data_IF_456190854418
#
_entry.id   IF_456190854418
#
_cell.length_a   1.000
_cell.length_b   1.000
_cell.length_c   1.000
_cell.angle_alpha   90.00
_cell.angle_beta   90.00
_cell.angle_gamma   90.00
#
_symmetry.space_group_name_H-M   'P 1'
#
loop_
_entity.id
_entity.type
_entity.pdbx_description
1 polymer ?
#
# COMPACT_ATOMS: atom_id res chain seq x y z
N UNK A 1 15.57 -16.49 -15.82
CA UNK A 1 15.86 -15.37 -17.12
C UNK A 1 14.34 -15.47 -17.84
N UNK A 2 13.68 -16.65 -18.18
CA UNK A 2 12.44 -16.47 -18.79
C UNK A 2 11.71 -15.79 -17.83
N UNK A 3 11.18 -16.17 -16.86
CA UNK A 3 10.37 -15.59 -16.25
C UNK A 3 10.51 -13.68 -16.09
N UNK A 4 11.45 -13.05 -16.44
CA UNK A 4 12.00 -11.80 -16.25
C UNK A 4 11.51 -11.41 -17.79
N UNK A 5 11.49 -12.03 -18.71
CA UNK A 5 11.12 -12.12 -20.21
C UNK A 5 10.08 -12.30 -20.32
N UNK A 6 8.93 -12.75 -20.16
CA UNK A 6 7.45 -13.16 -19.52
C UNK A 6 7.17 -11.28 -18.69
N UNK A 7 7.85 -11.12 -17.71
CA UNK A 7 7.37 -10.07 -17.09
C UNK A 7 6.99 -8.40 -18.42
N UNK A 8 8.21 -8.35 -18.76
CA UNK A 8 8.81 -7.26 -19.36
C UNK A 8 7.66 -7.05 -20.86
N UNK A 9 7.85 -8.63 -21.48
CA UNK A 9 6.78 -8.89 -22.53
C UNK A 9 5.21 -8.47 -22.38
N UNK A 10 4.88 -8.61 -21.16
CA UNK A 10 3.79 -8.60 -20.66
C UNK A 10 3.18 -6.87 -20.16
N UNK A 11 4.29 -6.18 -19.54
CA UNK A 11 4.76 -5.28 -19.45
C UNK A 11 4.17 -4.45 -20.78
N UNK A 12 5.22 -4.68 -21.77
CA UNK A 12 5.26 -4.19 -22.83
C UNK A 12 3.88 -4.27 -23.88
N UNK A 13 3.04 -5.38 -23.83
CA UNK A 13 1.75 -5.61 -24.40
C UNK A 13 0.63 -4.53 -23.96
N UNK A 14 1.06 -4.12 -22.80
CA UNK A 14 -0.38 -3.90 -21.54
C UNK A 14 0.57 -2.54 -21.85
N UNK A 15 1.65 -1.85 -22.23
CA UNK A 15 1.87 -0.28 -22.45
C UNK A 15 1.23 -0.27 -23.69
N UNK A 16 1.46 -1.08 -25.01
CA UNK A 16 0.88 -0.71 -26.56
C UNK A 16 -0.63 -0.87 -25.83
N UNK A 17 -1.33 -1.78 -25.51
CA UNK A 17 -2.83 -1.87 -24.94
C UNK A 17 -3.62 -0.37 -25.10
N UNK A 18 -2.88 0.27 -23.71
CA UNK A 18 -3.10 1.53 -23.09
C UNK A 18 -3.06 2.41 -24.52
N UNK A 19 -2.05 2.54 -25.52
CA UNK A 19 -1.96 3.71 -26.61
C UNK A 19 -2.85 3.53 -27.50
N UNK A 20 -3.68 2.31 -27.61
CA UNK A 20 -4.48 1.69 -28.68
C UNK A 20 -5.82 2.34 -28.30
N UNK A 21 -6.49 2.51 -29.16
CA UNK A 21 -8.16 2.70 -29.37
C UNK A 21 -8.73 1.23 -28.40
N UNK A 22 -9.37 1.45 -27.36
CA UNK A 22 -9.88 0.66 -26.37
C UNK A 22 -11.15 -0.92 -26.75
N UNK A 23 -11.47 -0.86 -27.96
CA UNK A 23 -11.75 -1.32 -28.85
C UNK A 23 -10.59 -2.63 -29.27
N UNK A 24 -9.42 -1.85 -30.11
CA UNK A 24 -8.36 -2.57 -30.19
C UNK A 24 -7.66 -3.37 -29.50
N UNK A 25 -7.46 -2.42 -28.24
CA UNK A 25 -6.59 -3.22 -26.76
C UNK A 25 -7.10 -4.31 -26.13
N UNK A 26 -8.52 -4.27 -26.82
CA UNK A 26 -8.70 -5.26 -26.30
C UNK A 26 -8.41 -6.92 -26.94
N UNK A 27 -8.71 -6.96 -28.13
CA UNK A 27 -8.49 -7.58 -29.23
C UNK A 27 -6.75 -8.58 -29.13
N UNK A 28 -5.77 -7.15 -28.59
CA UNK A 28 -4.53 -7.20 -28.95
C UNK A 28 -3.89 -8.17 -27.63
N UNK A 29 -5.15 -7.88 -26.42
CA UNK A 29 -4.34 -8.16 -25.15
C UNK A 29 -4.74 -9.74 -25.23
N UNK A 30 -6.05 -9.94 -25.55
CA UNK A 30 -6.24 -11.62 -26.18
C UNK A 30 -5.65 -12.15 -26.60
N UNK A 31 -5.33 -11.63 -28.21
CA UNK A 31 -4.75 -12.19 -29.12
C UNK A 31 -2.89 -12.76 -27.98
N UNK A 32 -2.33 -11.67 -27.91
CA UNK A 32 -1.68 -11.71 -27.37
C UNK A 32 -1.07 -12.51 -26.02
N UNK A 33 -2.38 -12.71 -25.19
CA UNK A 33 -2.46 -13.58 -23.98
C UNK A 33 -2.66 -14.51 -24.29
N UNK A 34 -3.43 -15.34 -25.58
CA UNK A 34 -3.73 -17.14 -25.98
C UNK A 34 -2.12 -16.99 -26.63
N UNK A 35 -1.96 -16.18 -27.57
CA UNK A 35 -0.53 -16.72 -28.06
C UNK A 35 0.99 -16.99 -27.02
N UNK A 36 1.05 -16.26 -26.00
CA UNK A 36 1.97 -16.61 -24.91
C UNK A 36 1.50 -17.85 -23.78
N UNK A 37 0.12 -17.91 -23.52
CA UNK A 37 -0.22 -19.08 -23.20
C UNK A 37 -0.11 -20.79 -24.00
N UNK A 38 -0.08 -20.33 -25.28
CA UNK A 38 -0.04 -21.56 -26.39
C UNK A 38 1.41 -21.75 -26.42
N UNK A 39 2.14 -20.66 -26.62
CA UNK A 39 3.82 -21.09 -26.37
C UNK A 39 4.74 -21.67 -25.11
N UNK A 40 3.70 -21.47 -24.14
CA UNK A 40 4.24 -21.44 -22.68
C UNK A 40 4.12 -23.21 -22.64
N UNK A 41 2.95 -23.82 -23.16
CA UNK A 41 2.52 -25.16 -22.54
C UNK A 41 3.24 -26.02 -23.88
N UNK A 42 4.17 -25.22 -25.23
CA UNK A 42 4.03 -25.95 -26.30
C UNK A 42 5.85 -26.12 -25.93
N UNK A 43 6.44 -25.05 -24.93
CA UNK A 43 7.89 -25.17 -25.16
C UNK A 43 8.54 -25.54 -23.66
N UNK A 44 7.65 -25.67 -22.71
CA UNK A 44 7.93 -26.07 -21.24
C UNK A 44 6.76 -26.96 -20.80
N UNK A 45 7.12 -27.72 -19.67
CA UNK A 45 5.99 -28.71 -18.77
C UNK A 45 5.11 -27.75 -18.12
N UNK A 46 4.52 -28.53 -17.75
CA UNK A 46 2.79 -28.36 -16.94
C UNK A 46 3.46 -27.64 -16.00
N UNK A 47 3.89 -28.00 -15.33
CA UNK A 47 4.34 -27.29 -13.87
C UNK A 47 5.23 -25.84 -14.25
N UNK A 48 6.04 -25.71 -15.07
CA UNK A 48 7.04 -24.24 -15.41
C UNK A 48 6.04 -23.08 -16.35
N UNK A 49 5.24 -24.03 -16.93
CA UNK A 49 3.84 -23.15 -17.45
C UNK A 49 2.87 -22.88 -16.66
N UNK A 50 2.85 -23.26 -15.57
CA UNK A 50 1.17 -22.51 -15.02
C UNK A 50 2.37 -21.83 -13.69
N UNK A 51 3.29 -21.61 -13.44
CA UNK A 51 4.61 -20.23 -13.22
C UNK A 51 4.49 -19.29 -13.73
N UNK A 52 5.13 -19.87 -14.94
CA UNK A 52 5.26 -18.74 -16.08
C UNK A 52 4.14 -18.05 -15.90
N UNK A 53 2.71 -18.45 -16.23
CA UNK A 53 1.50 -17.98 -16.41
C UNK A 53 0.98 -16.83 -14.96
N UNK A 54 1.16 -17.42 -13.72
CA UNK A 54 1.16 -16.98 -12.68
C UNK A 54 1.48 -15.59 -12.43
N UNK A 55 3.63 -15.47 -13.27
CA UNK A 55 4.04 -14.18 -13.23
C UNK A 55 3.23 -13.42 -14.55
N UNK A 56 3.03 -13.59 -15.45
CA UNK A 56 2.34 -13.07 -16.38
C UNK A 56 0.98 -12.76 -15.97
N UNK A 57 0.05 -12.95 -15.17
CA UNK A 57 -1.01 -12.66 -14.67
C UNK A 57 -0.61 -11.50 -13.82
N UNK A 58 0.31 -11.97 -12.63
CA UNK A 58 0.73 -10.66 -11.71
C UNK A 58 0.73 -9.73 -11.87
N UNK A 59 1.93 -9.50 -13.03
CA UNK A 59 2.31 -8.90 -14.14
C UNK A 59 1.19 -7.75 -14.56
N UNK A 60 0.63 -8.28 -15.41
CA UNK A 60 -0.54 -7.59 -15.78
C UNK A 60 -1.71 -6.72 -15.24
N UNK A 61 -2.33 -7.53 -14.14
CA UNK A 61 -3.09 -7.14 -13.46
C UNK A 61 -1.98 -5.88 -12.49
N UNK A 62 -0.92 -6.13 -12.21
CA UNK A 62 -0.25 -4.73 -11.08
C UNK A 62 -0.35 -3.61 -12.66
N UNK A 63 0.07 -3.99 -13.74
CA UNK A 63 0.75 -3.26 -14.43
C UNK A 63 -0.68 -1.96 -15.16
N UNK A 64 -2.14 -2.87 -15.32
CA UNK A 64 -2.96 -2.35 -15.84
C UNK A 64 -4.00 -1.39 -14.71
N UNK A 65 -3.68 -1.02 -13.65
CA UNK A 65 -3.67 -0.41 -12.70
C UNK A 65 -3.12 1.01 -12.86
N UNK A 66 -1.78 1.03 -13.66
CA UNK A 66 -0.95 1.88 -13.79
C UNK A 66 -1.42 2.26 -15.66
N UNK A 67 -1.78 1.19 -16.39
CA UNK A 67 -1.90 1.79 -17.44
C UNK A 67 -3.70 2.08 -18.01
N UNK A 68 -4.26 2.70 -17.00
CA UNK A 68 -5.92 2.66 -17.12
C UNK A 68 -6.02 3.60 -17.97
N UNK A 69 -6.88 3.17 -19.25
CA UNK A 69 -8.06 3.86 -20.06
C UNK A 69 -8.66 4.70 -19.96
N UNK A 70 -9.35 4.70 -18.50
CA UNK A 70 -10.39 5.67 -18.54
C UNK A 70 -9.49 6.78 -17.56
N UNK A 71 -8.54 6.84 -17.05
CA UNK A 71 -7.11 7.24 -16.38
C UNK A 71 -6.86 8.61 -17.94
N UNK A 72 -6.74 8.06 -19.19
CA UNK A 72 -5.87 8.96 -20.26
C UNK A 72 -7.88 9.51 -21.09
N UNK A 73 -8.58 8.80 -20.91
CA UNK A 73 -9.50 9.63 -21.26
C UNK A 73 -9.86 10.65 -20.47
N UNK A 74 -9.78 10.72 -18.98
CA UNK A 74 -10.20 11.87 -17.92
C UNK A 74 -8.56 12.95 -18.31
N UNK A 75 -7.06 12.50 -18.57
CA UNK A 75 -5.89 13.38 -19.29
C UNK A 75 -6.97 14.19 -20.15
N UNK A 76 -7.32 13.23 -21.68
CA UNK A 76 -7.74 14.26 -22.92
C UNK A 76 -8.79 15.02 -22.40
N UNK A 77 -9.73 14.64 -21.48
CA UNK A 77 -11.04 16.19 -21.36
C UNK A 77 -10.43 17.03 -20.74
N UNK A 78 -9.40 16.53 -19.81
CA UNK A 78 -8.96 17.85 -18.97
C UNK A 78 -7.78 18.75 -20.05
N UNK A 79 -7.09 18.23 -20.79
CA UNK A 79 -6.47 19.35 -21.81
C UNK A 79 -7.26 19.59 -22.90
N UNK A 80 -8.45 19.14 -23.02
CA UNK A 80 -9.27 20.25 -23.57
C UNK A 80 -9.67 20.98 -23.16
N UNK A 81 -9.99 21.44 -21.89
CA UNK A 81 -10.65 22.34 -21.06
C UNK A 81 -9.33 22.97 -20.44
N UNK A 82 -8.23 23.07 -20.40
CA UNK A 82 -7.53 23.58 -20.53
C UNK A 82 -7.10 24.63 -21.15
N UNK A 83 -7.41 24.11 -22.77
CA UNK A 83 -7.34 24.61 -24.20
C UNK A 83 -8.16 26.06 -24.58
N UNK A 84 -9.28 25.74 -23.52
CA UNK A 84 -10.48 26.68 -23.81
C UNK A 84 -10.81 27.91 -22.63
N UNK A 85 -9.85 27.41 -21.83
CA UNK A 85 -10.16 28.58 -19.81
C UNK A 85 -8.66 28.86 -19.60
N UNK A 86 -9.18 29.88 -19.50
CA UNK A 86 -7.72 30.94 -18.50
C UNK A 86 -7.31 30.09 -17.49
N UNK A 87 -5.85 29.81 -17.34
CA UNK A 87 -5.64 29.02 -16.49
C UNK A 87 -4.22 29.84 -16.04
N UNK A 88 -3.89 29.52 -14.78
CA UNK A 88 -2.56 30.03 -13.87
C UNK A 88 -2.00 28.89 -13.51
N UNK A 89 -0.36 29.06 -14.04
CA UNK A 89 0.16 27.71 -13.73
C UNK A 89 0.78 27.67 -12.86
N UNK A 90 0.36 27.03 -11.29
CA UNK A 90 1.46 26.34 -10.30
C UNK A 90 2.79 25.92 -10.61
N UNK A 91 3.96 26.83 -10.73
CA UNK A 91 5.32 26.41 -10.69
C UNK A 91 5.93 25.69 -9.78
N UNK A 92 6.41 23.98 -9.88
CA UNK A 92 6.59 23.40 -8.73
C UNK A 92 8.52 23.25 -9.12
N UNK A 93 8.74 23.63 -7.43
CA UNK A 93 10.31 23.38 -7.03
C UNK A 93 10.78 22.20 -7.58
N UNK A 94 11.63 22.15 -8.75
CA UNK A 94 11.98 20.76 -9.01
C UNK A 94 13.82 20.39 -8.77
N UNK A 95 14.07 19.28 -7.71
CA UNK A 95 15.44 19.16 -7.39
C UNK A 95 15.26 17.33 -7.37
N UNK A 96 16.68 17.54 -8.04
CA UNK A 96 17.18 15.61 -8.35
C UNK A 96 17.08 14.76 -6.59
N UNK A 97 17.94 15.70 -5.76
CA UNK A 97 17.75 14.93 -4.55
C UNK A 97 16.30 14.29 -3.85
N UNK A 98 15.15 14.82 -4.63
CA UNK A 98 14.15 14.56 -4.03
C UNK A 98 13.57 12.80 -4.38
N UNK A 99 13.66 12.66 -6.04
CA UNK A 99 13.66 11.31 -6.43
C UNK A 99 14.67 10.58 -6.07
N UNK A 100 16.08 10.87 -5.99
CA UNK A 100 17.08 9.98 -5.59
C UNK A 100 16.95 9.53 -3.97
N UNK A 101 16.27 10.33 -3.32
CA UNK A 101 15.75 9.88 -1.86
C UNK A 101 14.73 8.49 -1.91
N UNK A 102 13.21 9.30 -3.17
CA UNK A 102 12.56 7.69 -3.32
C UNK A 102 13.22 6.29 -3.99
N UNK A 103 14.47 6.67 -5.05
CA UNK A 103 14.70 5.66 -5.12
C UNK A 103 15.39 4.66 -4.39
N UNK A 104 16.37 5.81 -3.67
CA UNK A 104 16.99 4.59 -2.07
C UNK A 104 16.12 4.33 -1.22
N UNK A 105 14.86 4.60 -0.80
CA UNK A 105 14.21 3.99 0.06
C UNK A 105 13.57 2.99 -0.68
N UNK A 106 13.06 3.08 -2.12
CA UNK A 106 12.61 1.59 -2.63
C UNK A 106 13.88 0.51 -2.67
N UNK A 107 14.54 1.21 -3.52
CA UNK A 107 15.95 0.20 -3.43
C UNK A 107 16.45 -0.23 -2.11
N UNK A 108 16.12 0.37 -0.39
CA UNK A 108 15.95 -0.49 0.66
C UNK A 108 15.27 -1.72 0.77
N UNK A 109 14.18 -1.28 0.62
CA UNK A 109 12.72 -2.26 0.82
C UNK A 109 13.17 -3.31 0.04
N UNK A 110 13.17 -3.23 -1.72
CA UNK A 110 13.57 -4.06 -2.76
C UNK A 110 14.56 -5.05 -2.26
N UNK A 111 16.20 -3.91 -1.84
CA UNK A 111 17.17 -4.52 -1.92
C UNK A 111 17.72 -6.29 -1.04
N UNK A 112 16.47 -5.81 0.18
CA UNK A 112 16.66 -7.60 0.59
C UNK A 112 16.25 -8.53 -0.29
N UNK A 113 15.24 -8.40 -0.67
CA UNK A 113 14.70 -9.54 -1.82
C UNK A 113 15.65 -9.72 -3.23
N UNK A 114 16.41 -8.67 -3.65
CA UNK A 114 17.20 -8.82 -4.43
C UNK A 114 18.71 -9.30 -3.84
N UNK A 115 19.04 -9.30 -3.12
CA UNK A 115 20.01 -9.94 -2.45
C UNK A 115 19.10 -11.29 -2.15
N UNK A 116 18.18 -11.57 -1.43
CA UNK A 116 18.00 -13.06 -1.05
C UNK A 116 17.66 -13.67 -2.62
N UNK A 117 17.19 -13.04 -3.70
CA UNK A 117 17.22 -13.29 -5.24
C UNK A 117 18.50 -13.89 -5.27
N UNK A 118 19.52 -13.40 -5.55
CA UNK A 118 20.98 -13.59 -6.10
C UNK A 118 21.66 -14.87 -5.16
N UNK A 119 21.90 -14.52 -3.58
CA UNK A 119 22.28 -15.77 -2.99
C UNK A 119 21.38 -16.86 -2.69
N UNK A 120 20.32 -16.69 -2.94
CA UNK A 120 19.14 -18.58 -2.57
C UNK A 120 19.59 -19.69 -2.80
N UNK A 121 20.40 -20.67 -2.99
CA UNK A 121 20.36 -21.91 -3.24
C UNK A 121 19.47 -22.14 -4.13
N UNK A 122 19.94 -22.77 -5.55
CA UNK A 122 18.65 -23.16 -6.54
C UNK A 122 17.82 -24.40 -5.95
N UNK A 123 18.11 -24.93 -4.92
CA UNK A 123 17.26 -26.23 -4.97
C UNK A 123 15.88 -25.42 -3.95
N UNK A 124 15.59 -23.88 -3.73
CA UNK A 124 14.45 -23.63 -2.78
C UNK A 124 14.00 -22.61 -4.12
N UNK A 125 13.53 -22.94 -5.60
CA UNK A 125 12.91 -22.30 -6.37
C UNK A 125 11.53 -21.01 -5.86
N UNK A 126 11.01 -21.87 -5.18
CA UNK A 126 9.54 -21.62 -4.65
C UNK A 126 10.06 -19.78 -3.75
N UNK A 127 11.12 -20.39 -3.41
CA UNK A 127 11.13 -18.83 -2.40
C UNK A 127 11.44 -17.50 -3.21
N UNK A 128 12.47 -17.80 -4.16
CA UNK A 128 12.71 -17.15 -5.61
C UNK A 128 11.47 -16.52 -6.13
N UNK A 129 11.18 -17.45 -6.53
CA UNK A 129 9.63 -17.24 -6.73
C UNK A 129 8.16 -15.76 -6.35
N UNK A 130 8.32 -16.13 -5.19
CA UNK A 130 7.86 -15.31 -3.96
C UNK A 130 8.40 -13.77 -4.10
N UNK A 131 9.84 -13.99 -4.21
CA UNK A 131 10.84 -12.40 -3.97
C UNK A 131 10.29 -12.07 -4.92
N UNK A 132 10.20 -12.71 -6.42
CA UNK A 132 10.31 -12.05 -7.76
C UNK A 132 8.86 -11.54 -8.06
N UNK A 133 7.84 -12.23 -7.32
CA UNK A 133 6.20 -11.40 -7.37
C UNK A 133 6.21 -10.18 -6.37
N UNK A 134 6.90 -10.05 -5.43
CA UNK A 134 6.78 -9.05 -4.26
C UNK A 134 7.82 -7.77 -5.16
N UNK A 135 8.93 -8.24 -5.82
CA UNK A 135 9.45 -7.32 -6.91
C UNK A 135 8.67 -6.22 -8.01
N UNK A 136 7.97 -7.21 -8.84
CA UNK A 136 6.63 -6.98 -9.90
C UNK A 136 5.89 -6.07 -9.05
N UNK A 137 5.18 -6.53 -7.47
CA UNK A 137 4.31 -5.74 -6.98
C UNK A 137 4.51 -4.39 -6.65
N UNK A 138 5.81 -4.34 -6.52
CA UNK A 138 6.38 -2.92 -5.97
C UNK A 138 6.65 -2.08 -7.20
N UNK A 139 7.07 -2.20 -7.82
CA UNK A 139 7.38 -1.72 -9.20
C UNK A 139 5.94 -0.75 -9.94
N UNK A 140 4.81 -1.08 -10.02
CA UNK A 140 3.68 0.51 -10.30
C UNK A 140 3.42 1.72 -9.28
N UNK A 141 3.35 1.17 -8.38
CA UNK A 141 3.69 2.55 -7.63
C UNK A 141 4.52 3.58 -7.69
N UNK A 142 5.90 2.93 -7.90
CA UNK A 142 7.07 3.67 -8.02
C UNK A 142 7.34 4.32 -9.19
N UNK A 143 6.66 3.57 -10.23
CA UNK A 143 6.72 3.49 -11.97
C UNK A 143 5.71 5.48 -11.78
N UNK A 144 4.36 5.28 -11.10
CA UNK A 144 3.67 6.55 -11.02
C UNK A 144 4.47 7.21 -10.28
N UNK A 145 4.80 7.39 -9.51
CA UNK A 145 5.89 8.33 -8.69
C UNK A 145 6.40 8.88 -9.27
N UNK A 146 7.56 8.10 -9.68
CA UNK A 146 8.61 9.08 -11.07
C UNK A 146 7.68 9.31 -11.95
N UNK A 147 7.07 9.09 -12.50
CA UNK A 147 6.33 10.13 -13.82
C UNK A 147 5.41 11.48 -13.15
N UNK A 148 4.94 11.22 -11.85
CA UNK A 148 4.33 12.35 -11.23
C UNK A 148 5.65 13.75 -11.10
N UNK A 149 6.62 13.21 -10.11
CA UNK A 149 7.96 13.91 -10.50
C UNK A 149 8.26 14.67 -11.69
N UNK A 150 8.49 13.50 -13.11
CA UNK A 150 8.96 13.93 -14.17
C UNK A 150 8.17 15.14 -14.80
N UNK A 151 6.63 14.26 -15.04
CA UNK A 151 5.87 15.35 -15.79
C UNK A 151 4.50 15.63 -14.96
N UNK A 152 4.16 15.95 -14.07
CA UNK A 152 3.45 16.53 -13.34
C UNK A 152 2.94 18.19 -13.27
N UNK A 153 1.91 18.69 -13.94
CA UNK A 153 2.29 20.09 -13.93
C UNK A 153 0.81 20.54 -13.40
N UNK A 154 0.45 21.63 -12.51
CA UNK A 154 -0.44 22.33 -11.75
C UNK A 154 -0.88 23.47 -12.33
N UNK A 155 -2.37 23.44 -12.62
CA UNK A 155 -2.91 24.44 -12.97
C UNK A 155 -4.16 24.83 -12.28
N UNK A 156 -4.07 25.99 -11.92
CA UNK A 156 -5.13 26.72 -11.28
C UNK A 156 -5.98 27.34 -12.35
N UNK A 157 -7.42 27.08 -12.03
CA UNK A 157 -8.69 27.80 -12.79
C UNK A 157 -9.14 28.57 -12.02
N UNK A 158 -8.99 29.97 -12.13
CA UNK A 158 -9.60 30.83 -11.08
C UNK A 158 -10.91 31.57 -11.37
N UNK A 159 -11.85 31.33 -12.53
CA UNK A 159 -12.81 31.23 -12.60
C UNK A 159 -13.86 29.94 -12.46
N UNK A 160 -13.37 28.97 -12.41
CA UNK A 160 -14.36 27.71 -12.17
C UNK A 160 -13.75 27.23 -10.48
N UNK A 161 -13.23 28.18 -10.46
CA UNK A 161 -12.13 27.67 -8.58
C UNK A 161 -11.71 26.31 -8.61
N UNK A 162 -11.43 25.86 -9.68
CA UNK A 162 -10.61 24.01 -10.06
C UNK A 162 -9.04 24.47 -10.12
N UNK A 163 -8.67 23.01 -8.99
CA UNK A 163 -7.23 23.08 -9.19
C UNK A 163 -7.05 21.38 -10.10
N UNK A 164 -6.05 21.97 -11.41
CA UNK A 164 -6.09 20.97 -12.33
C UNK A 164 -4.47 20.55 -12.09
N UNK A 165 -4.53 18.77 -11.95
CA UNK A 165 -3.35 18.58 -11.99
C UNK A 165 -3.21 17.28 -13.11
N UNK A 166 -2.16 17.90 -14.20
CA UNK A 166 -1.73 16.67 -14.97
C UNK A 166 -0.14 16.04 -15.18
N UNK A 167 -0.20 14.82 -15.00
CA UNK A 167 0.50 13.78 -14.61
C UNK A 167 0.97 13.13 -16.42
N UNK A 168 2.27 12.19 -16.85
CA UNK A 168 1.70 11.19 -17.93
C UNK A 168 0.73 10.31 -17.85
N UNK A 169 0.12 10.11 -16.75
CA UNK A 169 -0.47 8.50 -16.60
C UNK A 169 -2.01 8.71 -16.31
N UNK A 170 -2.27 9.71 -15.49
CA UNK A 170 -3.15 10.44 -14.15
C UNK A 170 -3.36 11.70 -14.36
N UNK A 171 -4.81 12.34 -14.67
CA UNK A 171 -4.97 13.42 -14.22
C UNK A 171 -5.77 13.91 -13.20
N UNK A 172 -5.95 14.93 -12.60
CA UNK A 172 -7.27 14.97 -11.50
C UNK A 172 -7.41 16.50 -11.49
N UNK A 173 -8.80 16.62 -11.31
CA UNK A 173 -9.60 17.81 -11.17
C UNK A 173 -10.15 17.96 -9.58
N UNK A 174 -9.99 18.96 -9.23
CA UNK A 174 -9.91 19.18 -7.92
C UNK A 174 -10.61 20.84 -7.47
N UNK A 175 -11.65 20.83 -7.28
CA UNK A 175 -12.99 21.47 -6.73
C UNK A 175 -12.35 22.36 -5.87
N UNK A 176 -11.97 23.84 -5.87
CA UNK A 176 -11.98 24.07 -4.25
C UNK A 176 -12.79 24.34 -3.60
N UNK A 177 -14.18 24.26 -4.02
CA UNK A 177 -15.52 24.51 -2.98
C UNK A 177 -14.76 22.93 -1.48
N UNK A 178 -14.24 21.95 -2.05
CA UNK A 178 -14.30 20.79 -1.32
C UNK A 178 -12.88 20.75 -0.70
N UNK A 179 -12.02 22.09 -0.49
CA UNK A 179 -11.18 22.05 0.20
C UNK A 179 -11.08 22.50 1.53
N UNK A 180 -10.81 21.63 2.29
CA UNK A 180 -11.13 21.42 3.65
C UNK A 180 -9.86 22.31 4.68
N UNK A 181 -8.61 22.09 3.94
CA UNK A 181 -7.25 22.37 5.05
C UNK A 181 -6.00 22.49 4.22
N UNK A 182 -5.36 23.47 4.52
CA UNK A 182 -4.12 23.48 3.88
C UNK A 182 -3.09 23.45 5.19
N UNK A 183 -2.22 23.00 4.98
CA UNK A 183 -1.08 23.39 5.82
C UNK A 183 0.51 23.54 5.49
N UNK A 184 1.13 23.92 5.84
CA UNK A 184 2.62 24.60 5.34
C UNK A 184 3.34 23.34 5.86
N UNK A 185 4.58 23.42 5.76
CA UNK A 185 5.13 22.61 5.97
C UNK A 185 6.63 22.41 5.50
N UNK A 186 8.00 22.29 6.58
CA UNK A 186 9.45 22.57 5.96
C UNK A 186 9.98 22.26 4.93
N UNK A 187 9.37 20.86 5.19
CA UNK A 187 10.20 19.41 4.03
C UNK A 187 9.08 18.74 3.55
N UNK A 188 8.98 17.93 2.81
CA UNK A 188 8.75 16.75 2.65
C UNK A 188 8.83 15.58 3.61
N UNK A 189 7.61 15.12 4.10
CA UNK A 189 7.59 14.13 5.19
C UNK A 189 7.84 12.70 4.39
N UNK A 190 8.80 12.17 3.80
CA UNK A 190 9.55 10.91 3.53
C UNK A 190 8.62 9.54 3.61
N UNK A 191 8.80 9.49 4.64
CA UNK A 191 7.77 8.59 5.70
C UNK A 191 6.72 8.30 5.76
N UNK A 192 6.01 9.32 5.41
CA UNK A 192 4.57 9.44 5.09
C UNK A 192 4.06 9.28 3.44
N UNK A 193 4.78 9.89 3.02
CA UNK A 193 4.83 10.07 1.33
C UNK A 193 4.99 8.77 0.64
N UNK A 194 6.32 8.20 0.96
CA UNK A 194 6.77 6.95 0.48
C UNK A 194 5.60 5.88 0.27
N UNK A 195 5.37 5.61 -1.33
CA UNK A 195 4.41 4.59 -1.19
C UNK A 195 4.16 3.28 -0.39
N UNK A 196 5.49 2.26 -0.34
CA UNK A 196 5.78 1.70 0.68
C UNK A 196 5.65 1.20 1.71
N UNK A 197 5.45 2.56 2.35
CA UNK A 197 5.17 2.99 3.57
C UNK A 197 4.08 3.67 4.08
N UNK A 198 2.33 4.04 3.57
CA UNK A 198 1.48 4.13 3.64
C UNK A 198 0.90 2.94 4.34
N UNK A 199 0.09 3.29 4.93
CA UNK A 199 -0.58 2.33 5.81
C UNK A 199 -2.32 1.75 5.25
N UNK A 200 -2.88 2.92 5.54
CA UNK A 200 -4.20 3.19 5.67
C UNK A 200 -4.46 3.59 4.06
N UNK A 201 -4.31 4.77 2.97
CA UNK A 201 -4.71 5.11 2.26
C UNK A 201 -3.01 6.13 1.41
N UNK A 202 -2.98 5.78 0.35
CA UNK A 202 -1.94 6.47 -0.54
C UNK A 202 -2.20 7.80 -0.46
N UNK A 203 -1.53 8.48 -0.32
CA UNK A 203 -1.34 9.80 -0.26
C UNK A 203 -0.45 10.47 -1.50
N UNK A 204 -1.93 11.25 -2.28
CA UNK A 204 -0.91 12.00 -3.26
C UNK A 204 0.40 12.73 -3.36
N UNK A 205 1.42 12.63 -4.39
CA UNK A 205 2.93 13.03 -3.56
C UNK A 205 3.03 13.67 -4.86
N UNK A 206 2.80 14.81 -5.53
CA UNK A 206 3.25 15.91 -6.76
C UNK A 206 4.51 16.76 -5.58
N UNK A 207 5.22 16.43 -5.18
CA UNK A 207 6.43 17.02 -4.44
C UNK A 207 7.68 16.89 -5.20
N UNK A 208 8.11 18.10 -5.31
CA UNK A 208 9.72 18.08 -6.76
C UNK A 208 10.73 18.33 -5.98
N UNK A 209 10.65 18.93 -4.87
CA UNK A 209 12.00 19.24 -4.45
C UNK A 209 11.72 19.41 -2.67
N UNK A 210 12.68 19.08 -2.00
CA UNK A 210 13.09 19.55 -0.23
C UNK A 210 12.69 21.14 -0.16
N UNK A 211 11.63 21.60 -0.59
CA UNK A 211 11.29 23.35 -0.48
C UNK A 211 10.32 22.83 0.77
N UNK A 212 9.74 24.02 1.06
CA UNK A 212 8.33 24.14 1.59
C UNK A 212 7.43 23.57 0.94
N UNK A 213 6.63 22.50 1.82
CA UNK A 213 5.10 21.79 0.96
C UNK A 213 4.08 22.24 1.36
N UNK A 214 3.08 22.66 0.45
CA UNK A 214 1.52 22.99 0.72
C UNK A 214 1.03 21.84 0.72
N UNK A 215 0.68 20.80 2.08
CA UNK A 215 -0.33 20.20 2.23
C UNK A 215 -1.76 20.46 1.59
N UNK A 216 -2.76 20.05 0.97
CA UNK A 216 -3.99 20.45 0.86
C UNK A 216 -4.84 18.91 1.10
N UNK A 217 -5.47 19.39 1.97
CA UNK A 217 -6.71 18.06 2.00
C UNK A 217 -8.04 18.70 1.55
N UNK A 218 -8.54 17.26 0.39
CA UNK A 218 -9.98 18.17 0.25
C UNK A 218 -10.47 16.50 0.72
N UNK A 219 -12.15 16.66 0.56
CA UNK A 219 -12.85 15.92 1.17
C UNK A 219 -12.92 14.52 0.51
N UNK A 220 -12.21 13.39 1.82
CA UNK A 220 -11.41 12.17 0.80
C UNK A 220 -10.20 12.00 0.13
N UNK A 221 -9.29 12.83 -0.06
CA UNK A 221 -8.27 12.83 -0.62
C UNK A 221 -7.05 14.03 0.35
N UNK A 222 -5.96 13.93 0.35
CA UNK A 222 -4.62 14.64 0.63
C UNK A 222 -3.86 14.25 -0.47
N UNK A 223 -3.19 15.66 -0.98
CA UNK A 223 -1.85 15.78 -1.56
C UNK A 223 -0.75 17.20 -1.18
N UNK A 224 -0.02 16.61 -1.69
CA UNK A 224 1.11 17.43 -0.91
C UNK A 224 1.64 17.77 -2.54
N UNK A 225 2.50 19.10 -2.46
CA UNK A 225 3.12 20.12 -3.61
C UNK A 225 4.12 21.10 -2.91
N UNK A 226 5.32 21.16 -3.82
CA UNK A 226 6.54 22.18 -3.11
C UNK A 226 6.37 23.10 -4.75
N UNK A 227 5.25 23.99 -4.30
CA UNK A 227 5.45 25.71 -5.16
C UNK A 227 6.38 26.59 -4.94
N UNK A 228 7.09 27.06 -6.23
CA UNK A 228 8.06 28.35 -5.96
C UNK A 228 7.05 29.08 -5.12
N UNK A 229 6.54 29.83 -5.23
CA UNK A 229 5.71 31.01 -4.41
C UNK A 229 4.96 30.61 -3.67
N UNK A 230 5.16 30.15 -2.29
CA UNK A 230 4.22 28.76 -0.89
C UNK A 230 3.73 30.13 -0.56
N UNK A 231 3.54 31.26 -0.19
CA UNK A 231 3.19 32.12 0.56
C UNK A 231 2.00 32.51 -0.57
N UNK A 232 2.19 32.93 -1.52
CA UNK A 232 0.98 33.39 -2.25
C UNK A 232 -0.15 32.20 -2.84
N UNK A 233 0.39 31.28 -3.01
CA UNK A 233 -0.67 30.07 -3.26
C UNK A 233 -0.98 29.64 -1.88
N UNK A 234 -0.59 29.47 -0.70
CA UNK A 234 -1.20 29.48 0.57
C UNK A 234 -2.61 30.23 0.71
N UNK A 235 -1.95 31.88 0.38
CA UNK A 235 -2.87 32.93 0.67
C UNK A 235 -3.91 32.88 -0.21
N UNK A 236 -3.70 32.77 -1.31
CA UNK A 236 -4.81 32.84 -2.75
C UNK A 236 -5.74 31.40 -2.04
N UNK A 237 -4.99 30.27 -1.81
CA UNK A 237 -6.26 29.16 -1.71
C UNK A 237 -6.83 28.95 -0.27
N UNK A 238 -6.25 29.66 0.94
CA UNK A 238 -6.72 29.81 1.92
C UNK A 238 -8.31 30.95 1.98
N UNK A 239 -8.13 31.51 1.30
CA UNK A 239 -9.95 32.15 0.80
C UNK A 239 -11.10 30.93 0.30
N UNK A 240 -10.78 29.98 0.08
CA UNK A 240 -11.86 29.12 -0.74
C UNK A 240 -12.30 27.99 1.04
N UNK A 241 -11.39 28.32 2.09
CA UNK A 241 -11.48 27.46 3.34
C UNK A 241 -12.74 28.44 4.13
N UNK A 242 -13.97 27.47 4.17
CA UNK A 242 -14.77 28.20 4.90
C UNK A 242 -14.44 28.49 6.32
N UNK A 243 -14.06 27.66 7.10
CA UNK A 243 -13.64 27.19 8.72
C UNK A 243 -12.06 28.08 8.69
N UNK A 244 -12.18 29.28 9.34
CA UNK A 244 -10.97 29.65 9.59
C UNK A 244 -9.94 28.84 10.81
N UNK A 245 -8.95 28.60 10.10
CA UNK A 245 -8.13 27.58 10.48
C UNK A 245 -6.64 28.63 11.54
N UNK A 246 -6.30 27.77 12.32
CA UNK A 246 -5.15 28.17 12.63
C UNK A 246 -3.94 27.73 12.04
N UNK A 247 -3.59 29.08 11.16
CA UNK A 247 -1.54 28.80 10.17
C UNK A 247 -1.12 27.96 11.38
N UNK A 248 -0.62 26.60 11.02
CA UNK A 248 0.15 25.61 12.03
C UNK A 248 1.21 25.19 11.03
N UNK A 249 2.57 25.66 11.18
CA UNK A 249 3.22 25.38 10.21
C UNK A 249 3.95 24.34 10.98
N UNK A 250 3.96 23.27 9.86
CA UNK A 250 4.40 21.78 10.47
C UNK A 250 6.29 21.78 10.49
N UNK A 251 7.17 22.17 10.83
CA UNK A 251 8.09 21.85 11.00
C UNK A 251 8.42 20.22 10.92
N UNK A 252 8.83 19.77 9.51
CA UNK A 252 9.45 18.35 9.42
C UNK A 252 10.60 18.15 9.66
N UNK A 253 11.13 17.39 10.41
CA UNK A 253 12.78 17.34 11.25
C UNK A 253 13.41 15.81 9.57
N UNK A 254 15.08 16.30 9.38
CA UNK A 254 15.33 15.39 8.62
C UNK A 254 15.23 13.98 9.01
N UNK A 255 15.78 13.29 8.09
CA UNK A 255 15.39 11.82 7.75
C UNK A 255 16.55 10.78 9.05
N UNK A 256 17.38 11.86 8.94
CA UNK A 256 19.01 11.24 9.66
C UNK A 256 18.72 11.81 11.22
N UNK A 257 17.33 11.84 11.30
CA UNK A 257 17.26 12.75 13.17
C UNK A 257 16.55 11.43 14.26
N UNK A 258 17.26 11.32 15.02
CA UNK A 258 17.10 9.96 15.78
C UNK A 258 15.93 9.43 15.68
N UNK A 259 14.36 10.43 16.21
CA UNK A 259 13.33 10.21 15.96
C UNK A 259 12.62 9.64 14.38
N UNK A 260 13.03 10.20 13.37
CA UNK A 260 12.78 9.53 11.85
C UNK A 260 13.50 8.49 11.82
N UNK A 261 14.89 7.87 12.35
CA UNK A 261 15.39 7.06 12.26
C UNK A 261 14.52 5.53 13.13
N UNK A 262 14.09 5.89 14.01
CA UNK A 262 13.19 5.22 14.93
C UNK A 262 11.88 4.72 13.59
N UNK A 263 11.39 6.02 13.52
CA UNK A 263 10.05 5.68 12.67
C UNK A 263 10.44 5.05 11.50
N UNK A 264 11.34 5.28 10.77
CA UNK A 264 11.81 4.44 9.24
C UNK A 264 12.29 3.22 10.01
N UNK A 265 12.84 2.52 10.90
CA UNK A 265 12.62 1.51 11.59
C UNK A 265 11.36 0.25 11.40
N UNK A 266 10.32 1.17 11.74
CA UNK A 266 9.18 0.48 12.28
C UNK A 266 8.31 0.63 10.84
N UNK A 267 8.41 1.37 10.07
CA UNK A 267 7.80 1.52 8.61
C UNK A 267 8.43 0.36 7.96
N UNK A 268 10.49 0.61 8.07
CA UNK A 268 10.41 -0.90 7.36
C UNK A 268 10.27 -1.94 7.60
N UNK A 269 10.18 -2.11 9.08
CA UNK A 269 9.79 -3.39 9.55
C UNK A 269 8.24 -4.04 9.04
N UNK A 270 7.57 -2.48 9.59
CA UNK A 270 6.26 -3.15 8.14
C UNK A 270 6.11 -3.48 6.96
N UNK A 271 6.91 -2.52 6.01
CA UNK A 271 6.95 -2.56 4.89
C UNK A 271 7.44 -3.82 4.57
N UNK A 272 8.41 -4.32 5.48
CA UNK A 272 9.35 -5.74 4.92
C UNK A 272 8.17 -7.16 5.40
N UNK A 273 7.78 -6.38 6.45
CA UNK A 273 6.55 -7.82 7.31
C UNK A 273 5.44 -8.20 7.27
N UNK A 274 4.52 -6.59 6.66
CA UNK A 274 3.24 -7.05 6.35
C UNK A 274 2.80 -6.76 5.15
N UNK A 275 3.82 -5.57 4.26
CA UNK A 275 3.41 -5.35 3.04
C UNK A 275 4.21 -6.37 1.98
N UNK A 276 5.14 -6.74 2.33
CA UNK A 276 6.20 -7.39 1.71
C UNK A 276 6.06 -9.48 2.45
N UNK A 277 6.44 -9.94 1.72
CA UNK A 277 6.82 -11.44 2.11
C UNK A 277 8.17 -11.45 2.21
N UNK A 278 8.53 -10.63 2.78
CA UNK A 278 10.99 -10.27 2.31
C UNK A 278 11.04 -10.62 3.91
N UNK A 279 10.51 -10.54 4.97
CA UNK A 279 11.07 -10.59 6.25
C UNK A 279 11.23 -12.19 6.67
N UNK A 280 9.76 -12.85 6.23
CA UNK A 280 9.92 -14.18 6.52
C UNK A 280 10.65 -14.97 5.26
N UNK A 281 11.02 -14.43 3.99
CA UNK A 281 11.86 -15.11 3.33
C UNK A 281 13.10 -15.43 3.61
N UNK A 282 13.87 -13.65 3.67
CA UNK A 282 14.35 -13.18 4.71
C UNK A 282 15.36 -14.14 5.44
N UNK A 283 14.58 -14.46 6.26
CA UNK A 283 14.76 -15.31 7.59
C UNK A 283 15.28 -16.64 6.85
N UNK A 284 13.86 -17.48 6.77
CA UNK A 284 14.09 -18.62 6.18
C UNK A 284 15.45 -18.91 4.95
N UNK A 285 15.92 -17.96 4.02
CA UNK A 285 17.19 -17.66 3.41
C UNK A 285 18.28 -17.84 4.39
N UNK A 286 18.03 -17.51 5.40
CA UNK A 286 20.20 -16.88 6.06
C UNK A 286 19.35 -18.67 6.72
N UNK A 287 19.17 -18.91 7.49
CA UNK A 287 18.23 -20.32 8.04
C UNK A 287 19.15 -21.41 6.70
N UNK A 288 18.52 -21.40 6.42
CA UNK A 288 18.52 -22.29 4.39
C UNK A 288 20.15 -22.31 4.48
N UNK A 289 21.10 -21.16 3.99
CA UNK A 289 22.13 -20.72 4.00
C UNK A 289 22.94 -21.37 4.95
N UNK A 290 22.75 -21.41 6.11
CA UNK A 290 23.62 -21.40 7.29
C UNK A 290 23.08 -23.66 7.29
N UNK A 291 22.53 -24.09 6.31
CA UNK A 291 22.44 -25.45 6.37
C UNK A 291 21.60 -25.77 7.91
N UNK A 292 20.74 -24.61 8.55
CA UNK A 292 19.95 -25.81 9.84
C UNK A 292 19.21 -26.67 9.45
N UNK A 293 19.07 -27.69 10.50
CA UNK A 293 18.33 -28.53 10.01
C UNK A 293 16.60 -28.37 10.10
N UNK A 294 15.45 -28.53 9.50
CA UNK A 294 14.08 -28.57 9.41
C UNK A 294 13.70 -28.24 10.88
N UNK A 295 14.17 -28.62 11.42
CA UNK A 295 13.52 -28.36 12.97
C UNK A 295 14.11 -27.13 13.93
N UNK A 296 14.78 -26.84 13.45
CA UNK A 296 15.73 -25.62 13.84
C UNK A 296 14.83 -24.48 13.19
N UNK A 297 14.60 -24.60 11.86
CA UNK A 297 13.99 -23.80 11.01
C UNK A 297 12.44 -23.36 11.62
N UNK A 298 11.77 -24.65 12.04
CA UNK A 298 10.36 -24.45 12.35
C UNK A 298 10.50 -23.33 14.03
N UNK A 299 11.18 -24.18 14.84
CA UNK A 299 11.58 -23.27 15.83
C UNK A 299 11.77 -21.53 15.71
N UNK A 300 12.66 -21.49 14.97
CA UNK A 300 13.26 -20.11 14.53
C UNK A 300 11.72 -19.32 14.18
N UNK A 301 10.87 -19.85 13.06
CA UNK A 301 9.81 -19.17 12.42
C UNK A 301 8.77 -18.87 13.14
N UNK A 302 8.66 -20.16 14.31
CA UNK A 302 7.71 -19.60 15.48
C UNK A 302 8.11 -18.61 16.36
N UNK A 303 9.49 -18.54 16.59
CA UNK A 303 9.83 -17.83 17.55
C UNK A 303 9.70 -16.23 16.77
N UNK A 304 9.56 -16.26 15.67
CA UNK A 304 9.97 -14.89 15.01
C UNK A 304 7.78 -14.80 14.75
N UNK A 305 7.22 -15.39 14.87
CA UNK A 305 5.86 -15.33 14.71
C UNK A 305 5.24 -15.13 15.92
N UNK A 306 6.03 -15.47 17.02
CA UNK A 306 5.70 -15.16 18.48
C UNK A 306 6.03 -13.37 18.86
N UNK A 307 7.08 -12.90 18.69
CA UNK A 307 8.02 -11.88 18.33
C UNK A 307 7.12 -11.08 17.78
N UNK A 308 6.65 -11.14 16.48
CA UNK A 308 5.72 -10.48 15.61
C UNK A 308 4.41 -10.06 16.38
N UNK A 309 3.84 -11.02 16.88
CA UNK A 309 2.77 -11.10 17.72
C UNK A 309 2.91 -10.04 19.17
N UNK A 310 3.93 -10.05 19.72
CA UNK A 310 4.15 -9.52 21.29
C UNK A 310 4.37 -7.83 20.19
N UNK A 311 5.15 -7.54 19.48
CA UNK A 311 5.28 -5.74 18.76
C UNK A 311 4.05 -5.62 18.34
N UNK A 312 3.01 -6.54 17.54
CA UNK A 312 2.20 -5.76 16.50
C UNK A 312 1.42 -4.98 16.66
N UNK A 313 0.85 -4.53 18.33
CA UNK A 313 0.65 -3.15 18.54
C UNK A 313 1.34 -2.04 18.63
N UNK A 314 2.60 -2.41 18.66
CA UNK A 314 3.47 -1.32 18.63
C UNK A 314 3.96 -0.99 17.24
N UNK A 315 4.05 -1.65 16.53
CA UNK A 315 4.40 -2.15 14.96
C UNK A 315 3.08 -0.64 14.46
N UNK A 316 1.89 -1.31 14.45
CA UNK A 316 0.70 -0.24 13.90
C UNK A 316 0.56 0.88 14.46
N UNK A 317 0.59 1.21 15.82
CA UNK A 317 1.30 2.38 16.28
C UNK A 317 2.24 3.30 15.57
N UNK A 318 3.26 2.94 15.80
CA UNK A 318 4.41 3.76 14.50
C UNK A 318 4.43 3.46 13.06
N UNK A 319 3.85 2.88 12.39
CA UNK A 319 3.78 2.12 10.93
C UNK A 319 2.60 3.23 10.84
N UNK A 320 1.50 3.76 11.38
CA UNK A 320 0.34 4.70 11.05
C UNK A 320 0.44 5.87 11.30
N UNK A 321 1.85 6.19 12.27
CA UNK A 321 2.19 7.25 12.92
C UNK A 321 1.15 8.25 13.53
N UNK A 322 0.48 6.93 14.49
CA UNK A 322 -0.70 7.50 15.40
C UNK A 322 -0.37 8.10 16.55
N UNK A 323 -1.40 9.22 16.69
CA UNK A 323 -0.62 10.20 18.09
C UNK A 323 -1.99 9.84 19.15
N UNK A 324 -1.61 9.80 20.10
CA UNK A 324 -2.24 9.66 21.24
C UNK A 324 -3.20 10.48 21.64
N UNK A 325 -4.79 10.16 21.74
CA UNK A 325 -5.64 11.55 22.13
C UNK A 325 -5.58 11.15 23.47
N UNK A 326 -4.94 12.14 24.14
CA UNK A 326 -5.14 12.46 25.67
C UNK A 326 -5.87 13.30 26.26
N UNK A 327 -6.66 14.09 25.60
CA UNK A 327 -7.20 15.24 26.14
C UNK A 327 -8.20 15.53 25.50
N UNK A 328 -9.37 16.50 25.41
CA UNK A 328 -10.76 16.77 24.84
C UNK A 328 -11.78 16.24 24.73
N UNK A 329 -12.92 16.94 24.48
CA UNK A 329 -14.29 16.02 24.05
C UNK A 329 -14.11 14.09 23.12
N UNK A 330 -13.41 14.11 22.46
CA UNK A 330 -12.79 12.85 21.88
C UNK A 330 -12.34 11.45 22.87
N UNK A 331 -11.53 12.48 24.47
CA UNK A 331 -10.60 11.58 25.18
C UNK A 331 -12.05 11.34 26.25
N UNK A 332 -13.04 12.20 26.65
CA UNK A 332 -14.05 12.23 27.79
C UNK A 332 -14.85 11.14 27.19
N UNK A 333 -15.51 11.52 25.98
CA UNK A 333 -16.25 10.33 25.26
C UNK A 333 -15.84 8.84 25.28
N UNK A 334 -14.90 8.66 24.93
CA UNK A 334 -13.65 7.45 24.89
C UNK A 334 -13.86 6.82 26.47
N UNK A 335 -13.45 7.52 27.05
CA UNK A 335 -13.27 7.14 28.42
C UNK A 335 -14.39 6.79 28.97
N UNK A 336 -15.60 7.17 29.08
CA UNK A 336 -16.62 6.96 29.14
C UNK A 336 -17.29 5.67 28.78
N UNK A 337 -16.98 5.27 27.36
CA UNK A 337 -17.36 4.04 27.02
C UNK A 337 -16.71 2.91 27.08
N UNK A 338 -14.77 3.33 27.33
CA UNK A 338 -14.46 2.25 28.05
C UNK A 338 -14.49 2.54 29.32
N UNK A 339 -15.28 3.17 30.18
CA UNK A 339 -15.33 2.69 31.79
C UNK A 339 -16.51 1.97 31.22
N UNK A 340 -17.71 2.15 30.64
CA UNK A 340 -18.77 1.33 30.61
C UNK A 340 -18.50 -0.19 29.94
N UNK A 341 -17.46 -0.17 29.19
CA UNK A 341 -17.89 -1.51 29.00
C UNK A 341 -16.52 -2.62 29.65
N UNK A 342 -16.14 -1.74 30.82
CA UNK A 342 -15.13 -2.49 31.40
C UNK A 342 -13.63 -2.60 31.39
N UNK A 343 -12.85 -1.77 30.08
CA UNK A 343 -11.93 -1.64 29.92
C UNK A 343 -11.03 -0.24 29.59
N UNK A 344 -10.78 -0.12 31.22
CA UNK A 344 -10.73 1.52 31.47
C UNK A 344 -9.01 1.32 30.85
N UNK A 345 -8.16 0.60 30.81
CA UNK A 345 -6.82 0.62 30.27
C UNK A 345 -6.77 0.65 28.80
N UNK A 346 -7.97 1.31 28.13
CA UNK A 346 -7.47 0.55 26.62
C UNK A 346 -7.33 2.78 26.45
N UNK A 347 -6.11 2.67 25.35
CA UNK A 347 -5.86 3.99 24.80
C UNK A 347 -6.08 3.93 23.48
N UNK A 348 -6.99 5.11 23.17
CA UNK A 348 -7.10 6.03 21.60
C UNK A 348 -5.99 6.50 21.23
N UNK A 349 -5.93 6.31 19.96
CA UNK A 349 -5.19 7.00 18.86
C UNK A 349 -6.28 7.77 17.74
N UNK A 350 -4.96 8.77 17.25
CA UNK A 350 -5.58 9.48 15.72
C UNK A 350 -4.52 9.44 15.18
N UNK A 351 -5.02 8.76 13.83
CA UNK A 351 -4.75 8.51 12.67
C UNK A 351 -4.59 9.09 11.88
N UNK A 352 -3.69 9.93 11.27
CA UNK A 352 -3.73 11.33 9.53
C UNK A 352 -4.24 10.47 8.79
N UNK A 353 -5.55 10.48 8.07
CA UNK A 353 -6.00 10.36 6.83
C UNK A 353 -7.34 10.22 6.71
N UNK A 354 -7.46 10.50 5.45
CA UNK A 354 -9.17 10.97 4.14
C UNK A 354 -9.98 9.65 4.59
N UNK A 355 -9.74 8.61 4.93
CA UNK A 355 -10.64 7.47 4.95
C UNK A 355 -11.24 7.59 6.17
N UNK A 356 -12.39 7.12 5.89
CA UNK A 356 -13.46 6.89 7.11
C UNK A 356 -13.52 5.27 8.12
N UNK A 357 -12.56 5.31 8.90
CA UNK A 357 -11.98 4.32 9.60
C UNK A 357 -11.76 4.23 11.31
N UNK A 358 -11.84 3.25 11.63
CA UNK A 358 -11.47 2.63 13.22
C UNK A 358 -11.63 1.13 13.30
N UNK A 359 -10.50 1.05 14.20
CA UNK A 359 -10.20 -0.37 14.41
C UNK A 359 -9.30 -0.17 16.20
N UNK A 360 -9.35 -1.26 16.40
CA UNK A 360 -8.98 -2.10 17.88
C UNK A 360 -8.17 -3.00 17.39
N UNK A 361 -6.90 -3.10 18.10
CA UNK A 361 -5.91 -3.84 18.46
C UNK A 361 -5.84 -3.91 19.65
N UNK A 362 -4.82 -5.13 20.20
CA UNK A 362 -4.42 -5.57 21.66
C UNK A 362 -4.73 -7.05 21.60
N UNK A 363 -3.99 -7.25 22.24
CA UNK A 363 -3.70 -8.96 23.02
C UNK A 363 -4.31 -8.74 24.29
N UNK A 364 -3.67 -7.77 24.88
CA UNK A 364 -3.88 -7.57 26.49
C UNK A 364 -5.21 -7.28 27.21
N UNK A 365 -5.52 -8.05 27.86
CA UNK A 365 -7.24 -8.03 28.70
C UNK A 365 -6.50 -6.35 29.39
N UNK A 366 -7.37 -5.70 29.12
CA UNK A 366 -8.00 -4.29 29.88
C UNK A 366 -6.60 -3.30 29.36
N UNK A 367 -5.92 -3.63 28.44
CA UNK A 367 -4.48 -3.02 27.80
C UNK A 367 -4.88 -2.89 26.18
N UNK A 368 -6.02 -2.98 25.71
CA UNK A 368 -6.71 -2.45 24.20
C UNK A 368 -5.96 -0.94 23.39
N UNK A 369 -5.90 -1.24 22.32
CA UNK A 369 -5.45 0.07 21.77
C UNK A 369 -6.76 0.51 20.79
N UNK A 370 -7.44 1.31 20.28
CA UNK A 370 -8.17 1.97 19.33
C UNK A 370 -7.58 2.79 18.69
N UNK A 371 -7.78 3.20 17.57
CA UNK A 371 -7.03 4.13 16.59
C UNK A 371 -8.09 4.42 15.76
N UNK A 372 -8.42 5.73 15.59
CA UNK A 372 -9.31 6.18 14.60
C UNK A 372 -9.20 7.16 13.69
N UNK A 373 -9.21 7.38 12.57
CA UNK A 373 -8.84 8.38 11.38
C UNK A 373 -9.03 9.66 11.59
N UNK A 374 -8.56 10.56 11.37
CA UNK A 374 -8.91 11.87 11.22
C UNK A 374 -10.47 12.45 10.56
N UNK A 375 -10.19 11.68 9.35
CA UNK A 375 -11.96 11.63 8.70
C UNK A 375 -12.97 10.85 9.58
N UNK A 376 -12.69 9.97 10.61
CA UNK A 376 -13.87 9.23 11.18
C UNK A 376 -14.21 10.33 12.64
N UNK A 377 -13.06 11.36 13.37
CA UNK A 377 -13.45 12.61 14.21
C UNK A 377 -13.96 13.16 13.65
N UNK A 378 -14.43 13.46 12.38
CA UNK A 378 -15.23 14.63 12.31
C UNK A 378 -16.34 14.27 12.21
N UNK A 379 -17.27 12.79 11.90
CA UNK A 379 -18.68 12.61 11.82
C UNK A 379 -19.33 13.42 13.37
N UNK A 380 -20.31 13.44 13.10
CA UNK A 380 -21.32 13.90 14.09
C UNK A 380 -20.96 12.53 15.67
N UNK A 381 -21.18 13.63 16.68
CA UNK A 381 -20.69 12.86 18.00
C UNK A 381 -21.41 11.34 17.84
N UNK A 382 -22.43 11.25 17.36
CA UNK A 382 -23.50 9.68 18.03
C UNK A 382 -22.59 9.24 17.20
N UNK A 383 -22.20 9.61 15.98
CA UNK A 383 -21.58 8.56 15.22
C UNK A 383 -20.26 7.87 15.38
N UNK A 384 -19.65 8.99 16.15
CA UNK A 384 -17.88 8.68 16.57
C UNK A 384 -18.31 7.83 17.74
N UNK A 385 -19.27 7.61 18.62
CA UNK A 385 -19.70 7.16 19.77
C UNK A 385 -20.35 5.96 19.31
N UNK A 386 -20.79 5.62 18.44
CA UNK A 386 -21.39 3.80 17.99
C UNK A 386 -20.20 3.83 17.52
N UNK A 387 -18.96 3.90 17.05
CA UNK A 387 -17.95 3.37 15.89
C UNK A 387 -17.16 3.07 17.90
N UNK A 388 -16.92 4.30 18.02
CA UNK A 388 -16.02 3.61 19.41
C UNK A 388 -16.27 2.52 20.40
N UNK A 389 -17.81 2.38 20.48
CA UNK A 389 -18.65 1.61 20.94
C UNK A 389 -18.82 0.14 20.80
N UNK A 390 -18.60 0.16 19.27
CA UNK A 390 -18.25 -1.17 18.27
C UNK A 390 -17.17 -1.93 18.46
N UNK A 391 -15.92 -0.69 18.22
CA UNK A 391 -14.45 -0.86 18.91
C UNK A 391 -14.22 -1.51 19.75
N UNK A 392 -15.04 -0.83 20.80
CA UNK A 392 -14.71 -1.65 22.32
C UNK A 392 -15.19 -2.74 22.98
N UNK A 393 -16.13 -3.22 21.65
CA UNK A 393 -16.57 -4.53 21.77
C UNK A 393 -15.86 -5.93 21.18
N UNK A 394 -14.98 -5.45 20.59
CA UNK A 394 -13.92 -6.11 19.92
C UNK A 394 -12.69 -6.50 20.65
N UNK A 395 -12.62 -5.59 21.34
CA UNK A 395 -11.30 -5.66 22.90
C UNK A 395 -12.01 -6.63 23.56
N UNK A 396 -12.80 -6.09 24.19
CA UNK A 396 -13.80 -6.72 25.35
C UNK A 396 -13.52 -8.55 25.14
N UNK A 397 -14.33 -8.85 23.82
CA UNK A 397 -14.36 -10.15 23.27
C UNK A 397 -13.14 -10.45 22.29
N UNK A 398 -12.06 -9.86 22.90
CA UNK A 398 -10.50 -10.13 22.41
C UNK A 398 -10.49 -11.06 21.22
N UNK A 399 -11.14 -9.90 20.23
CA UNK A 399 -11.71 -10.83 18.95
C UNK A 399 -10.16 -10.90 17.95
N UNK A 400 -9.26 -10.05 18.60
CA UNK A 400 -7.64 -10.27 17.78
C UNK A 400 -7.12 -11.59 18.26
N UNK A 401 -6.87 -12.07 19.37
CA UNK A 401 -6.15 -12.62 20.20
C UNK A 401 -6.81 -13.97 19.82
N UNK A 402 -8.45 -13.73 19.62
CA UNK A 402 -9.62 -15.48 19.27
C UNK A 402 -9.14 -15.29 17.77
N UNK A 403 -9.26 -14.54 16.61
CA UNK A 403 -8.68 -14.75 15.63
C UNK A 403 -7.23 -15.48 14.99
N UNK A 404 -6.02 -14.59 15.95
CA UNK A 404 -5.09 -14.97 15.50
C UNK A 404 -4.74 -16.73 16.03
N UNK A 405 -5.54 -16.78 17.44
CA UNK A 405 -5.12 -18.57 17.84
C UNK A 405 -6.13 -19.13 16.76
N UNK A 406 -7.18 -19.08 16.31
CA UNK A 406 -7.54 -19.84 15.44
C UNK A 406 -7.32 -19.66 13.97
N UNK A 407 -6.43 -18.89 13.76
CA UNK A 407 -5.48 -19.35 12.36
C UNK A 407 -4.38 -19.93 12.58
N UNK A 408 -3.87 -20.01 14.30
CA UNK A 408 -2.86 -20.63 14.23
C UNK A 408 -3.23 -22.20 14.09
N UNK A 409 -4.19 -22.67 14.73
CA UNK A 409 -4.93 -23.97 15.02
C UNK A 409 -4.88 -24.54 13.42
N UNK A 410 -5.77 -23.35 12.61
CA UNK A 410 -5.92 -23.64 10.98
C UNK A 410 -4.45 -23.72 10.41
N UNK A 411 -3.66 -23.15 10.58
CA UNK A 411 -2.29 -23.26 9.93
C UNK A 411 -1.51 -24.80 10.48
N UNK A 412 -1.63 -25.43 11.45
CA UNK A 412 -1.09 -26.16 12.03
C UNK A 412 -2.13 -27.39 11.67
N UNK A 413 -3.38 -27.49 11.50
CA UNK A 413 -4.23 -28.44 11.01
C UNK A 413 -4.07 -28.55 8.87
N UNK A 414 -3.69 -27.44 8.63
CA UNK A 414 -3.44 -27.69 7.44
C UNK A 414 -2.06 -27.81 7.25
N UNK A 415 -0.71 -27.83 7.77
CA UNK A 415 0.30 -28.38 7.73
C UNK A 415 0.31 -29.91 7.87
N UNK A 416 -0.07 -30.58 9.27
CA UNK A 416 -0.30 -31.64 9.26
C UNK A 416 -1.33 -32.27 8.41
N UNK A 417 -2.62 -31.76 7.92
CA UNK A 417 -2.89 -32.43 6.34
C UNK A 417 -2.33 -32.30 5.43
N UNK A 418 -0.81 -31.58 5.25
CA UNK A 418 -0.29 -31.81 4.21
C UNK A 418 1.03 -32.57 4.59
N UNK A 419 1.51 -32.75 5.34
CA UNK A 419 2.25 -33.70 6.39
C UNK A 419 1.63 -35.04 6.03
N UNK A 420 0.46 -35.30 6.18
CA UNK A 420 0.09 -36.45 6.27
C UNK A 420 -0.44 -36.97 4.61
N UNK A 421 -0.69 -36.48 3.92
CA UNK A 421 -1.47 -36.51 2.52
C UNK A 421 -0.17 -36.24 1.52
N UNK A 422 1.25 -36.52 2.31
CA UNK A 422 2.46 -36.08 1.48
C UNK A 422 2.51 -36.96 0.37
N UNK A 423 2.48 -37.65 0.59
CA UNK A 423 2.54 -39.22 -0.88
C UNK A 423 1.76 -39.23 -1.51
N UNK A 424 0.13 -39.36 -1.11
CA UNK A 424 -0.67 -38.60 -1.42
C UNK A 424 -1.16 -37.72 -2.75
N UNK A 425 -0.42 -36.90 -2.22
CA UNK A 425 -0.02 -35.37 -3.13
C UNK A 425 1.22 -35.52 -4.25
N UNK A 426 2.08 -36.20 -3.98
CA UNK A 426 3.44 -36.30 -4.80
C UNK A 426 2.64 -37.30 -5.87
N UNK A 427 2.31 -38.69 -5.82
CA UNK A 427 1.23 -39.00 -6.08
C UNK A 427 0.43 -38.44 -7.18
N UNK A 428 -0.18 -37.12 -6.56
CA UNK A 428 -1.42 -36.48 -7.16
C UNK A 428 -0.62 -35.30 -8.39
N UNK A 429 0.59 -34.83 -8.24
CA UNK A 429 1.09 -33.65 -8.53
C UNK A 429 1.81 -34.84 -9.97
N UNK A 430 2.16 -35.83 -10.01
CA UNK A 430 2.51 -37.05 -10.91
C UNK A 430 1.47 -36.99 -12.53
N UNK A 431 -0.19 -36.61 -11.65
CA UNK A 431 -0.72 -36.78 -12.62
C UNK A 431 -1.49 -35.91 -13.26
N UNK A 432 -0.96 -35.05 -14.01
CA UNK A 432 -1.12 -33.19 -14.60
C UNK A 432 -2.00 -32.79 -14.63
N UNK A 433 -3.39 -33.27 -15.63
CA UNK A 433 -4.67 -33.28 -14.91
C UNK A 433 -5.15 -32.57 -13.62
N UNK A 434 -5.18 -33.67 -13.12
CA UNK A 434 -5.85 -33.40 -11.52
C UNK A 434 -4.91 -32.21 -10.82
N UNK A 435 -3.86 -32.29 -10.84
CA UNK A 435 -2.93 -31.18 -10.54
C UNK A 435 -3.37 -29.31 -11.08
N UNK A 436 -3.43 -29.61 -12.22
CA UNK A 436 -4.61 -28.49 -12.60
C UNK A 436 -5.51 -27.84 -12.63
N UNK A 437 -6.34 -28.74 -12.52
CA UNK A 437 -8.04 -28.73 -11.36
C UNK A 437 -7.89 -28.19 -10.11
N UNK A 438 -7.16 -29.07 -9.20
CA UNK A 438 -6.59 -28.73 -7.81
C UNK A 438 -6.09 -27.20 -8.01
N UNK A 439 -5.12 -26.79 -8.56
CA UNK A 439 -4.46 -25.54 -8.41
C UNK A 439 -5.12 -24.44 -9.25
N UNK A 440 -6.01 -24.59 -10.05
CA UNK A 440 -7.12 -23.69 -10.52
C UNK A 440 -8.47 -23.62 -9.73
N UNK A 441 -8.87 -24.70 -8.99
CA UNK A 441 -10.02 -24.43 -8.16
C UNK A 441 -9.62 -23.36 -7.28
N UNK A 442 -7.51 -23.71 -6.33
CA UNK A 442 -7.05 -22.84 -5.15
C UNK A 442 -6.73 -21.63 -5.77
N UNK A 443 -7.03 -21.27 -6.92
CA UNK A 443 -5.98 -20.20 -7.65
C UNK A 443 -7.42 -18.92 -7.95
N UNK A 444 -8.75 -19.76 -8.15
CA UNK A 444 -9.91 -19.13 -8.37
C UNK A 444 -10.83 -19.06 -6.77
N UNK A 445 -10.30 -19.50 -6.08
CA UNK A 445 -10.78 -19.19 -4.48
C UNK A 445 -9.83 -18.19 -3.77
N UNK A 446 -9.09 -18.06 -4.13
CA UNK A 446 -8.27 -16.89 -3.80
C UNK A 446 -7.87 -16.07 -4.35
N UNK A 447 -8.33 -15.73 -5.79
CA UNK A 447 -8.81 -14.56 -6.63
C UNK A 447 -9.84 -13.46 -5.82
N UNK A 448 -10.60 -14.96 -5.75
CA UNK A 448 -12.19 -14.46 -5.26
C UNK A 448 -12.27 -13.73 -3.95
N UNK A 449 -11.39 -14.28 -3.06
CA UNK A 449 -11.21 -13.51 -1.56
C UNK A 449 -9.86 -12.70 -1.80
N UNK A 450 -9.19 -12.37 -2.66
CA UNK A 450 -8.10 -11.12 -2.73
C UNK A 450 -9.03 -10.05 -3.30
N UNK A 451 -9.88 -10.50 -4.48
CA UNK A 451 -10.69 -9.52 -5.18
C UNK A 451 -11.57 -9.36 -3.87
N UNK A 452 -11.96 -9.74 -3.17
CA UNK A 452 -13.32 -9.51 -1.84
C UNK A 452 -12.58 -8.30 -0.98
N UNK A 453 -11.16 -8.64 -0.99
CA UNK A 453 -10.24 -7.56 0.21
C UNK A 453 -9.85 -6.30 -0.85
N UNK A 454 -9.50 -6.41 -1.99
CA UNK A 454 -9.46 -5.31 -2.86
C UNK A 454 -10.62 -4.52 -2.57
N UNK A 455 -12.16 -5.08 -2.88
CA UNK A 455 -13.06 -4.42 -3.32
C UNK A 455 -13.71 -4.24 -2.11
N UNK A 456 -13.66 -4.79 -0.75
CA UNK A 456 -14.20 -4.18 0.58
C UNK A 456 -13.14 -3.14 1.07
N UNK A 457 -12.39 -2.29 0.25
CA UNK A 457 -12.10 -1.24 0.89
C UNK A 457 -12.55 0.23 -0.05
N UNK A 458 -13.64 -0.01 -0.77
CA UNK A 458 -14.94 1.10 -1.01
C UNK A 458 -16.23 1.01 -0.62
#
# INVERSE_FOLDING_TARGET
MQLVIISVITIFFTFISFILPKKISVWLLFISSCSMIVYLFMTNEFFDTALSLSVMFVTYFSFTVVFDHDKKVKKQQLQQKLSVTNFQIVELKRDVRRILMDIWLAGGIAGVSVICLLFLPEMIITLKYVLGYYLILMLPPFLNRLLDYLFAKVYMLPEEQVLVIISLLEARELPMEHLESIQKQSNPDMLRLHPSFAFLSERKDYTTSFATVLRLTFSGETMYLTPVNVEAWSMYWDRFIQVAQVETEKNILPIWHRSNIKRLLWKGYFAISVKGVAAYTALLSILIFLHCPWYVITVFVFLWWLFNMYIADRLLIHASDAEEVTAGELYHISQEIFSQAGITGTRLYMIDSDVYNGFATGMHIGKGTIMLTSATTKLSSSAVKAILAHEAIHIKKRDVMVNQIGRMVLMIVLGFSIFVSFDLLKQLIEQPLLFIILINLFSAIFLSVYQGFLNGQK
#
